data_IF_965641916456
#
_entry.id   IF_965641916456
#
_cell.length_a   1.000
_cell.length_b   1.000
_cell.length_c   1.000
_cell.angle_alpha   90.00
_cell.angle_beta   90.00
_cell.angle_gamma   90.00
#
_symmetry.space_group_name_H-M   'P 1'
#
loop_
_entity.id
_entity.type
_entity.pdbx_description
1 polymer ?
#
# COMPACT_ATOMS: atom_id res chain seq x y z
N UNK A 1 -25.91 -3.85 -15.38
CA UNK A 1 -26.18 -4.55 -13.78
C UNK A 1 -25.89 -3.18 -12.97
N UNK A 2 -24.40 -2.98 -12.92
CA UNK A 2 -23.71 -1.58 -12.06
C UNK A 2 -24.44 -0.25 -12.39
N UNK A 3 -24.67 -0.42 -13.96
CA UNK A 3 -25.61 0.84 -14.71
C UNK A 3 -26.85 1.13 -14.57
N UNK A 4 -27.52 0.41 -14.31
CA UNK A 4 -28.77 -0.46 -13.71
C UNK A 4 -29.63 0.01 -12.38
N UNK A 5 -28.17 0.29 -11.59
CA UNK A 5 -28.08 0.91 -10.15
C UNK A 5 -27.77 1.71 -9.52
N UNK A 6 -27.52 2.99 -10.92
CA UNK A 6 -27.04 4.17 -10.85
C UNK A 6 -25.73 4.29 -10.06
N UNK A 7 -24.55 3.07 -9.80
CA UNK A 7 -23.26 3.53 -9.47
C UNK A 7 -22.43 3.28 -10.44
N UNK A 8 -21.20 4.50 -10.16
CA UNK A 8 -20.36 4.82 -10.72
C UNK A 8 -19.62 3.69 -10.88
N UNK A 9 -18.87 2.93 -12.04
CA UNK A 9 -18.11 1.64 -12.09
C UNK A 9 -16.98 2.19 -12.77
N UNK A 10 -16.16 3.45 -12.65
CA UNK A 10 -15.23 3.37 -13.32
C UNK A 10 -13.66 2.81 -12.38
N UNK A 11 -12.83 2.17 -12.73
CA UNK A 11 -12.05 1.30 -12.06
C UNK A 11 -10.56 2.83 -11.63
N UNK A 12 -11.24 2.80 -10.75
CA UNK A 12 -9.54 4.29 -10.57
C UNK A 12 -8.49 3.17 -9.57
N UNK A 13 -8.08 2.25 -10.12
CA UNK A 13 -7.47 1.71 -9.31
C UNK A 13 -7.31 0.13 -8.45
N UNK A 14 -6.48 -0.09 -7.43
CA UNK A 14 -6.72 -2.07 -7.49
C UNK A 14 -6.23 -1.70 -5.90
N UNK A 15 -6.75 -2.33 -4.98
CA UNK A 15 -6.53 -2.97 -3.54
C UNK A 15 -5.72 -4.18 -3.01
N UNK A 16 -4.29 -3.73 -2.64
CA UNK A 16 -4.31 -5.25 -1.83
C UNK A 16 -3.31 -5.43 -0.44
N UNK A 17 -3.88 -6.18 0.07
CA UNK A 17 -3.39 -7.00 1.29
C UNK A 17 -1.76 -7.18 1.65
N UNK A 18 -0.73 -6.59 2.38
CA UNK A 18 0.81 -6.56 2.20
C UNK A 18 0.78 -6.92 3.96
N UNK A 19 1.20 -7.88 4.25
CA UNK A 19 1.65 -8.06 5.84
C UNK A 19 2.65 -7.11 6.09
N UNK A 20 3.28 -6.87 7.00
CA UNK A 20 4.51 -5.91 7.42
C UNK A 20 4.66 -4.69 6.41
N UNK A 21 4.12 -4.55 5.18
CA UNK A 21 4.09 -3.64 4.49
C UNK A 21 5.39 -3.27 3.34
N UNK A 22 5.05 -4.73 3.23
CA UNK A 22 6.25 -4.58 1.97
C UNK A 22 5.63 -4.24 0.61
N UNK A 23 5.60 -3.33 0.21
CA UNK A 23 4.49 -2.71 -1.25
C UNK A 23 5.69 -2.45 -2.16
N UNK A 24 6.75 -3.10 -2.60
CA UNK A 24 7.62 -2.41 -3.68
C UNK A 24 7.67 -3.76 -4.52
N UNK A 25 6.90 -4.66 -4.87
CA UNK A 25 6.91 -5.91 -5.27
C UNK A 25 6.87 -5.47 -6.88
N UNK A 26 7.44 -6.32 -7.91
CA UNK A 26 7.62 -5.79 -9.20
C UNK A 26 6.27 -6.98 -10.15
N UNK A 27 5.42 -7.24 -9.27
CA UNK A 27 3.89 -7.24 -9.76
C UNK A 27 3.35 -6.26 -9.15
N UNK A 28 3.37 -5.43 -8.29
CA UNK A 28 2.68 -3.95 -8.03
C UNK A 28 3.03 -2.89 -9.32
N UNK A 29 4.44 -2.81 -9.24
CA UNK A 29 4.93 -2.24 -9.71
C UNK A 29 4.21 -2.28 -11.19
N UNK A 30 4.14 -3.41 -12.04
CA UNK A 30 3.81 -4.04 -13.62
C UNK A 30 1.92 -3.76 -13.79
N UNK A 31 1.22 -4.45 -12.16
CA UNK A 31 -0.28 -3.94 -12.21
C UNK A 31 -0.77 -1.99 -12.29
N UNK A 32 0.23 -1.41 -11.66
CA UNK A 32 0.36 0.02 -11.52
C UNK A 32 0.25 0.58 -12.85
N UNK A 33 1.71 0.36 -13.48
CA UNK A 33 1.97 0.63 -14.93
C UNK A 33 0.70 0.22 -16.07
N UNK A 34 0.01 -0.80 -15.88
CA UNK A 34 -1.09 -1.35 -16.61
C UNK A 34 -2.20 -0.43 -16.48
N UNK A 35 -2.17 0.03 -14.71
CA UNK A 35 -3.74 0.51 -14.30
C UNK A 35 -3.44 1.83 -14.47
N UNK A 36 -2.15 2.71 -14.57
CA UNK A 36 -1.67 4.10 -15.46
C UNK A 36 -2.08 4.03 -16.79
N UNK A 37 -1.49 3.51 -17.28
CA UNK A 37 -1.94 3.46 -19.10
C UNK A 37 -3.32 3.71 -19.27
N UNK A 38 -4.46 3.34 -18.56
CA UNK A 38 -5.64 2.98 -18.79
C UNK A 38 -6.41 4.04 -18.19
N UNK A 39 -6.36 4.87 -17.20
CA UNK A 39 -6.30 6.04 -16.11
C UNK A 39 -5.04 6.68 -15.30
N UNK A 40 -5.05 8.25 -15.88
CA UNK A 40 -3.65 8.48 -15.36
C UNK A 40 -3.33 8.56 -14.17
N UNK A 41 -4.88 9.13 -13.38
CA UNK A 41 -4.67 8.98 -12.14
C UNK A 41 -5.18 7.59 -11.21
N UNK A 42 -4.79 6.81 -11.98
CA UNK A 42 -5.03 5.22 -10.64
C UNK A 42 -4.11 5.49 -9.58
N UNK A 43 -4.79 5.01 -8.76
CA UNK A 43 -4.04 4.59 -7.62
C UNK A 43 -3.76 3.02 -6.93
N UNK A 44 -2.76 2.63 -6.47
CA UNK A 44 -3.12 1.55 -5.48
C UNK A 44 -2.50 1.67 -3.79
N UNK A 45 -4.44 1.03 -3.20
CA UNK A 45 -4.29 1.09 -1.98
C UNK A 45 -3.40 -0.25 -0.99
N UNK A 46 -3.04 -0.02 -0.38
CA UNK A 46 -1.99 -0.99 0.33
C UNK A 46 -2.56 -1.23 1.75
N UNK A 47 -2.88 -2.25 2.28
CA UNK A 47 -3.74 -1.95 3.50
C UNK A 47 -2.50 -3.18 4.33
N UNK A 48 -1.90 -3.11 5.42
CA UNK A 48 -1.34 -3.93 6.36
C UNK A 48 -1.99 -4.41 7.57
N UNK A 49 -2.35 -5.71 7.93
CA UNK A 49 -3.36 -6.14 8.35
C UNK A 49 -2.67 -6.73 9.62
N UNK A 50 -1.31 -6.73 9.64
CA UNK A 50 -0.85 -7.07 10.69
C UNK A 50 -0.71 -5.78 11.71
N UNK A 51 -0.34 -4.59 11.23
CA UNK A 51 -0.25 -3.40 11.75
C UNK A 51 -1.92 -2.79 11.92
N UNK A 52 -3.15 -3.08 12.01
CA UNK A 52 -4.04 -2.53 11.93
C UNK A 52 -4.25 -3.56 12.85
N UNK A 53 -4.44 -4.89 13.36
CA UNK A 53 -4.64 -6.07 14.50
C UNK A 53 -3.93 -5.12 15.48
N UNK A 54 -2.90 -4.45 15.74
CA UNK A 54 -2.22 -3.75 16.79
C UNK A 54 -3.18 -2.13 17.01
N UNK A 55 -4.23 -2.18 16.34
CA UNK A 55 -5.20 -1.54 16.68
C UNK A 55 -5.20 0.02 16.00
N UNK A 56 -3.81 0.19 14.95
CA UNK A 56 -3.40 1.32 13.94
C UNK A 56 -3.96 1.31 12.83
N UNK A 57 -5.24 1.31 11.97
CA UNK A 57 -5.75 1.64 10.93
C UNK A 57 -4.17 1.74 9.96
N UNK A 58 -3.54 1.30 9.29
CA UNK A 58 -2.47 0.87 8.21
C UNK A 58 -3.36 1.16 6.56
N UNK A 59 -3.36 1.83 6.00
CA UNK A 59 -3.49 2.21 5.37
C UNK A 59 -2.72 3.48 4.09
N UNK A 60 -2.09 2.98 3.02
CA UNK A 60 -1.03 3.54 2.54
C UNK A 60 -1.39 3.94 0.75
N UNK A 61 -1.45 4.67 0.02
CA UNK A 61 -2.17 5.08 -0.65
C UNK A 61 -1.37 5.26 -1.65
N UNK A 62 -0.77 5.08 -2.92
CA UNK A 62 0.51 4.92 -4.14
C UNK A 62 -0.07 5.10 -5.13
N UNK A 63 0.89 5.90 -6.05
CA UNK A 63 0.61 6.06 -7.43
C UNK A 63 2.15 6.61 -7.80
N UNK A 64 2.69 6.19 -9.09
CA UNK A 64 3.81 6.13 -10.19
C UNK A 64 3.79 7.11 -10.42
N UNK A 65 5.21 8.41 -10.18
CA UNK A 65 4.96 9.11 -10.64
C UNK A 65 5.20 9.02 -12.12
N UNK A 66 4.74 10.61 -12.76
CA UNK A 66 4.88 10.29 -14.37
C UNK A 66 6.59 10.13 -14.96
N UNK A 67 7.49 10.53 -14.37
CA UNK A 67 8.68 10.46 -14.84
C UNK A 67 8.71 9.06 -14.62
N UNK A 68 8.66 7.74 -13.66
CA UNK A 68 8.85 6.83 -13.59
C UNK A 68 7.86 5.94 -14.49
N UNK A 69 6.72 6.43 -15.02
CA UNK A 69 5.99 5.91 -15.64
C UNK A 69 6.56 6.03 -17.49
N UNK A 70 6.87 6.76 -17.78
CA UNK A 70 7.54 6.84 -18.72
C UNK A 70 8.74 5.71 -18.97
N UNK A 71 9.28 5.36 -18.28
CA UNK A 71 10.54 4.62 -18.19
C UNK A 71 10.08 3.14 -18.21
N UNK A 72 9.15 2.68 -17.54
CA UNK A 72 8.16 1.52 -17.36
C UNK A 72 7.53 1.10 -18.58
N UNK A 73 7.25 2.48 -18.91
CA UNK A 73 6.77 2.06 -20.69
C UNK A 73 7.56 1.87 -21.93
N UNK A 74 9.08 2.27 -21.55
CA UNK A 74 9.78 1.76 -22.54
C UNK A 74 10.45 0.52 -22.18
N UNK A 75 10.41 -0.27 -20.94
CA UNK A 75 10.65 -0.88 -20.93
C UNK A 75 12.35 -1.20 -20.42
N UNK A 76 12.75 -0.37 -20.40
CA UNK A 76 14.11 -0.35 -19.75
C UNK A 76 14.47 0.23 -18.77
N UNK A 77 14.00 -0.71 -17.98
CA UNK A 77 14.31 -0.24 -16.00
C UNK A 77 16.30 -0.53 -16.18
N UNK A 78 16.88 0.47 -17.10
CA UNK A 78 18.35 0.13 -17.05
C UNK A 78 19.01 0.97 -15.57
N UNK A 79 19.53 0.99 -15.16
CA UNK A 79 20.75 1.74 -14.15
C UNK A 79 21.22 2.57 -14.69
N UNK A 80 21.50 2.97 -15.82
CA UNK A 80 21.76 4.21 -16.57
C UNK A 80 20.77 4.84 -17.11
N UNK A 81 19.49 4.57 -17.42
CA UNK A 81 18.47 5.37 -17.67
C UNK A 81 17.71 5.78 -16.24
N UNK A 82 17.59 5.18 -15.33
CA UNK A 82 17.16 5.13 -14.45
C UNK A 82 18.14 6.86 -13.74
N UNK A 83 19.23 6.90 -13.42
CA UNK A 83 20.05 7.99 -13.42
C UNK A 83 19.97 8.96 -14.42
N UNK A 84 19.56 8.98 -15.80
CA UNK A 84 19.53 9.98 -16.56
C UNK A 84 18.23 10.77 -16.67
N UNK A 85 17.00 10.12 -15.84
CA UNK A 85 16.10 10.68 -15.63
C UNK A 85 15.30 11.19 -14.26
N UNK A 86 17.01 10.98 -13.34
CA UNK A 86 17.07 11.75 -11.84
C UNK A 86 16.21 10.63 -11.08
N UNK A 87 15.45 9.49 -11.48
CA UNK A 87 14.87 8.54 -10.74
C UNK A 87 15.73 8.38 -9.25
N UNK A 88 14.78 8.91 -8.20
CA UNK A 88 15.62 7.59 -6.94
C UNK A 88 14.37 7.03 -6.27
N UNK A 89 14.49 6.32 -5.61
CA UNK A 89 13.87 5.67 -4.75
C UNK A 89 12.06 6.54 -4.12
N UNK A 90 12.40 7.70 -3.72
CA UNK A 90 12.14 8.58 -2.72
C UNK A 90 10.84 9.32 -3.68
N UNK A 91 11.25 9.06 -5.14
CA UNK A 91 10.56 10.13 -6.03
C UNK A 91 10.16 9.28 -7.26
N UNK A 92 10.27 7.59 -7.09
CA UNK A 92 9.74 6.84 -7.96
C UNK A 92 8.04 6.99 -7.72
N UNK A 93 7.38 6.65 -6.08
CA UNK A 93 6.21 6.71 -5.97
C UNK A 93 6.08 7.87 -4.86
N UNK A 94 4.89 8.32 -5.09
CA UNK A 94 3.85 9.81 -4.65
C UNK A 94 2.69 8.84 -3.55
N UNK A 95 3.47 9.24 -2.46
CA UNK A 95 2.31 8.70 -1.09
C UNK A 95 1.06 9.73 -1.63
N UNK A 96 0.13 9.31 -0.74
CA UNK A 96 -1.57 10.58 -0.92
C UNK A 96 -1.87 9.83 0.59
N UNK A 97 -2.20 11.28 1.26
CA UNK A 97 -3.10 11.05 2.44
C UNK A 97 -4.37 10.23 2.73
N UNK A 98 -4.60 9.26 3.09
CA UNK A 98 -6.30 8.78 3.04
C UNK A 98 -6.61 9.54 4.08
N UNK A 99 -7.81 10.02 3.31
CA UNK A 99 -9.01 10.48 4.07
C UNK A 99 -9.94 10.03 4.10
N UNK A 100 -10.84 9.03 5.20
CA UNK A 100 -11.89 8.72 5.58
C UNK A 100 -13.25 9.15 5.62
N UNK A 101 -14.42 8.97 4.66
CA UNK A 101 -14.97 10.48 4.94
C UNK A 101 -16.40 9.42 4.98
N UNK A 102 -17.55 9.45 5.63
CA UNK A 102 -18.26 9.17 5.83
C UNK A 102 -19.65 9.88 6.20
N UNK A 103 -20.44 9.48 5.16
CA UNK A 103 -22.03 10.46 5.23
C UNK A 103 -22.71 10.78 6.57
N UNK A 104 -23.54 11.72 6.64
CA UNK A 104 -24.67 12.09 7.62
C UNK A 104 -25.40 11.00 7.81
N UNK A 105 -25.75 10.02 6.93
CA UNK A 105 -26.72 9.19 7.31
C UNK A 105 -25.69 7.84 8.00
N UNK A 106 -24.79 7.49 7.36
CA UNK A 106 -23.78 6.37 8.14
C UNK A 106 -23.45 7.15 9.10
N UNK A 107 -23.01 8.01 9.82
CA UNK A 107 -22.77 8.72 10.91
C UNK A 107 -24.14 8.63 11.86
N UNK A 108 -25.21 8.89 11.57
CA UNK A 108 -26.28 8.89 12.03
C UNK A 108 -26.43 6.71 12.85
N UNK A 109 -26.63 6.44 11.89
CA UNK A 109 -26.28 4.68 11.80
C UNK A 109 -25.25 4.44 12.95
N UNK A 110 -24.41 4.52 12.62
CA UNK A 110 -23.26 4.48 13.39
C UNK A 110 -22.96 5.24 14.89
N UNK A 111 -24.08 6.16 15.11
CA UNK A 111 -24.55 6.66 16.52
C UNK A 111 -25.62 5.33 17.11
N UNK A 112 -26.56 4.81 16.60
CA UNK A 112 -27.57 3.94 15.95
C UNK A 112 -27.28 2.73 17.01
N UNK A 113 -25.54 2.11 16.45
CA UNK A 113 -25.18 0.98 16.61
C UNK A 113 -24.38 0.82 17.81
N UNK A 114 -24.08 2.39 18.27
CA UNK A 114 -23.57 2.66 19.59
C UNK A 114 -24.22 2.36 20.80
N UNK A 115 -25.23 3.04 20.44
CA UNK A 115 -26.77 3.04 21.38
C UNK A 115 -26.62 1.42 21.51
N UNK A 116 -27.33 1.11 20.71
CA UNK A 116 -27.76 -0.79 20.78
C UNK A 116 -27.27 -1.25 21.33
N UNK A 117 -25.41 -1.51 21.46
CA UNK A 117 -24.29 -2.13 21.78
C UNK A 117 -24.14 -2.08 23.40
N UNK A 118 -24.70 -0.73 23.35
CA UNK A 118 -24.26 -0.49 25.33
C UNK A 118 -25.59 -1.24 25.99
N UNK A 119 -26.73 -1.13 25.26
CA UNK A 119 -28.20 -1.77 26.10
C UNK A 119 -28.04 -3.37 25.88
N UNK A 120 -26.89 -4.02 25.11
CA UNK A 120 -26.79 -5.49 24.99
C UNK A 120 -25.70 -5.25 25.86
N UNK A 121 -25.05 -5.00 26.63
CA UNK A 121 -23.65 -4.96 27.20
C UNK A 121 -22.45 -5.62 26.82
N UNK A 122 -22.56 -5.21 24.99
CA UNK A 122 -21.26 -5.59 24.80
C UNK A 122 -20.55 -4.15 23.95
N UNK A 123 -19.63 -4.02 24.58
CA UNK A 123 -18.88 -3.05 24.05
C UNK A 123 -17.80 -3.49 22.79
N UNK A 124 -18.18 -2.63 21.50
CA UNK A 124 -17.53 -2.74 20.31
C UNK A 124 -16.05 -2.35 20.76
N UNK A 125 -14.98 -2.63 21.35
CA UNK A 125 -14.06 -1.44 21.89
C UNK A 125 -13.15 -1.90 20.43
N UNK A 126 -13.35 -0.12 19.58
CA UNK A 126 -12.75 -0.29 18.55
C UNK A 126 -11.25 0.14 19.06
N UNK A 127 -10.96 0.66 20.19
CA UNK A 127 -9.87 1.35 20.96
C UNK A 127 -9.02 0.64 22.03
N UNK A 128 -9.47 -0.61 22.54
CA UNK A 128 -8.71 -1.33 23.56
C UNK A 128 -7.91 -2.39 22.57
N UNK A 129 -7.70 -2.14 21.38
CA UNK A 129 -6.40 -2.71 20.70
C UNK A 129 -5.04 -2.07 20.37
N UNK A 130 -6.10 -0.33 20.77
CA UNK A 130 -4.67 0.47 20.23
C UNK A 130 -3.61 0.58 21.39
N UNK A 131 -3.99 0.06 22.63
CA UNK A 131 -2.84 -0.26 23.82
C UNK A 131 -2.17 -1.41 23.98
N UNK A 132 -1.97 -2.45 23.22
CA UNK A 132 -2.13 -3.82 22.56
C UNK A 132 -0.40 -3.51 22.14
N UNK A 133 0.74 -3.25 23.17
CA UNK A 133 2.18 -3.76 23.25
C UNK A 133 2.82 -4.09 21.73
N UNK A 134 3.52 -3.37 21.23
CA UNK A 134 4.30 -3.85 19.98
C UNK A 134 4.73 -5.52 20.58
N UNK A 135 4.24 -6.40 20.04
CA UNK A 135 4.90 -7.51 20.00
C UNK A 135 5.98 -7.94 19.81
N UNK A 136 7.12 -8.25 20.83
CA UNK A 136 8.41 -8.54 20.04
C UNK A 136 8.73 -9.24 19.24
N UNK A 137 7.74 -10.61 19.14
CA UNK A 137 7.66 -11.15 18.22
C UNK A 137 7.28 -10.58 16.58
N UNK A 138 6.31 -10.14 16.60
CA UNK A 138 6.06 -9.14 15.29
C UNK A 138 7.21 -8.35 14.69
N UNK A 139 8.25 -7.89 15.67
CA UNK A 139 9.54 -7.12 15.41
C UNK A 139 10.78 -7.89 15.09
N UNK A 140 10.52 -9.11 15.64
CA UNK A 140 11.51 -10.30 15.42
C UNK A 140 10.95 -10.80 13.90
N UNK A 141 9.85 -10.71 13.13
CA UNK A 141 9.88 -11.40 11.86
C UNK A 141 10.08 -10.14 10.98
N UNK A 142 9.33 -8.90 11.13
CA UNK A 142 9.86 -7.91 10.28
C UNK A 142 11.15 -7.55 10.46
N UNK A 143 12.47 -7.63 11.46
CA UNK A 143 13.74 -7.46 11.51
C UNK A 143 14.65 -9.05 10.64
N UNK A 144 13.78 -10.20 10.61
CA UNK A 144 14.01 -10.88 9.78
C UNK A 144 13.65 -10.86 8.57
N UNK A 145 12.47 -10.48 8.13
CA UNK A 145 12.53 -9.98 6.74
C UNK A 145 13.40 -8.92 5.72
N UNK A 146 13.71 -8.17 6.76
CA UNK A 146 14.84 -6.80 6.51
C UNK A 146 16.48 -7.29 6.35
N UNK A 147 16.74 -8.56 6.68
CA UNK A 147 17.83 -9.29 6.62
C UNK A 147 17.60 -10.34 5.41
N UNK A 148 16.99 -10.48 5.20
CA UNK A 148 16.82 -11.16 4.05
C UNK A 148 16.54 -10.22 2.94
N UNK A 149 15.86 -9.25 3.03
CA UNK A 149 15.94 -8.03 1.52
C UNK A 149 17.22 -8.17 1.32
N UNK A 150 17.72 -7.19 2.47
CA UNK A 150 19.63 -6.78 2.35
C UNK A 150 20.35 -8.32 2.17
N UNK A 151 20.25 -9.35 2.21
CA UNK A 151 21.50 -10.14 1.67
C UNK A 151 21.00 -10.53 0.59
N UNK A 152 19.45 -10.41 -0.22
CA UNK A 152 19.65 -10.63 -1.46
C UNK A 152 19.71 -9.30 -2.39
N UNK A 153 19.77 -7.90 -1.72
CA UNK A 153 20.23 -6.72 -2.27
C UNK A 153 21.91 -6.94 -2.05
N UNK A 154 22.81 -7.49 -1.40
CA UNK A 154 24.36 -7.84 -1.30
C UNK A 154 24.52 -8.53 -2.69
N UNK A 155 23.65 -10.17 -2.56
CA UNK A 155 24.29 -10.76 -3.35
C UNK A 155 23.59 -10.47 -5.44
N UNK A 156 23.03 -9.58 -5.45
CA UNK A 156 22.62 -9.20 -6.96
C UNK A 156 24.06 -8.13 -6.55
N UNK A 157 24.65 -7.35 -5.74
CA UNK A 157 25.72 -6.04 -5.86
C UNK A 157 27.20 -6.85 -6.44
N UNK A 158 27.04 -8.00 -5.63
CA UNK A 158 28.16 -9.07 -5.79
C UNK A 158 28.12 -9.62 -7.40
N UNK A 159 27.09 -9.64 -7.67
CA UNK A 159 26.83 -10.58 -9.05
C UNK A 159 26.85 -9.17 -10.22
N UNK A 160 26.63 -8.00 -9.71
CA UNK A 160 27.10 -7.15 -11.01
C UNK A 160 28.39 -7.00 -10.91
N UNK A 161 29.19 -6.84 -9.42
CA UNK A 161 30.51 -6.77 -9.82
C UNK A 161 31.23 -7.31 -10.48
N UNK A 162 30.85 -8.70 -10.37
CA UNK A 162 31.43 -9.65 -11.10
C UNK A 162 31.87 -9.64 -12.22
N UNK A 163 30.32 -9.35 -13.08
CA UNK A 163 30.43 -8.96 -14.24
C UNK A 163 31.06 -7.38 -15.15
N UNK A 164 31.37 -6.91 -14.21
CA UNK A 164 32.28 -5.47 -14.14
C UNK A 164 33.74 -6.17 -14.55
N UNK A 165 34.16 -7.31 -13.86
CA UNK A 165 36.03 -7.10 -14.18
C UNK A 165 35.92 -8.76 -15.45
#
# INVERSE_FOLDING_TARGET
MFRDLNYDYECVGFYQAVPFGSCYDEDIVSLLVEHQKNIEHAVALIYDPIRTEQGKLSLRAFRLSSSALEICEKGDLSPKEMKAAGLTLKNMFDEFPVVIKNSHLHNVFLAQLEMDSVEKGKSYECGATAFKMASPALLGQRVRLLIKETEGQLQTADAMRKRRN
#
